data_IF_810266951964
#
_entry.id   IF_810266951964
#
_cell.length_a   1.000
_cell.length_b   1.000
_cell.length_c   1.000
_cell.angle_alpha   90.00
_cell.angle_beta   90.00
_cell.angle_gamma   90.00
#
_symmetry.space_group_name_H-M   'P 1'
#
loop_
_entity.id
_entity.type
_entity.pdbx_description
1 polymer ?
#
# COMPACT_ATOMS: atom_id res chain seq x y z
N UNK A 1 3.32 -17.60 28.27
CA UNK A 1 2.81 -16.61 27.50
C UNK A 1 3.01 -17.82 25.94
N UNK A 2 1.51 -17.99 25.11
CA UNK A 2 1.54 -19.09 24.54
C UNK A 2 0.53 -17.72 23.83
N UNK A 3 1.54 -18.02 22.00
CA UNK A 3 1.23 -16.95 21.25
C UNK A 3 1.67 -17.78 19.95
N UNK A 4 0.81 -17.25 18.80
CA UNK A 4 0.79 -17.71 17.42
C UNK A 4 2.66 -17.36 16.74
N UNK A 5 3.35 -18.29 16.17
CA UNK A 5 4.47 -18.37 15.55
C UNK A 5 4.91 -18.81 14.53
N UNK A 6 5.77 -18.57 13.93
CA UNK A 6 6.06 -19.54 12.47
C UNK A 6 5.94 -20.85 12.18
N UNK A 7 6.30 -21.44 13.63
CA UNK A 7 6.59 -23.05 13.90
C UNK A 7 4.91 -23.82 13.96
N UNK A 8 3.59 -23.08 13.55
CA UNK A 8 2.54 -23.38 14.25
C UNK A 8 1.90 -24.45 13.12
N UNK A 9 2.35 -23.63 11.77
CA UNK A 9 1.87 -24.53 10.60
C UNK A 9 3.33 -24.23 9.17
N UNK A 10 2.85 -25.03 8.23
CA UNK A 10 3.57 -25.00 7.26
C UNK A 10 3.87 -23.28 6.43
N UNK A 11 2.94 -22.98 6.67
CA UNK A 11 2.76 -21.35 6.08
C UNK A 11 2.23 -20.50 7.25
N UNK A 12 2.47 -19.52 7.68
CA UNK A 12 1.55 -18.46 8.36
C UNK A 12 1.59 -17.14 8.10
N UNK A 13 0.49 -16.51 7.54
CA UNK A 13 0.40 -15.16 6.90
C UNK A 13 -0.23 -14.27 8.13
N UNK A 14 0.11 -12.84 8.18
CA UNK A 14 -0.47 -12.67 9.51
C UNK A 14 -1.47 -10.99 8.59
N UNK A 15 -2.25 -10.33 9.11
CA UNK A 15 -3.12 -9.61 8.63
C UNK A 15 -3.20 -7.77 9.87
N UNK A 16 -2.53 -7.00 9.54
CA UNK A 16 -2.58 -6.39 10.89
C UNK A 16 -3.16 -5.13 10.15
N UNK A 17 -4.21 -4.69 11.25
CA UNK A 17 -5.34 -3.44 10.92
C UNK A 17 -4.66 -2.93 11.79
N UNK A 18 -4.66 -2.94 12.95
CA UNK A 18 -4.41 -2.16 14.42
C UNK A 18 -3.70 -2.19 15.12
N UNK A 19 -2.37 -0.80 14.70
CA UNK A 19 -0.49 -1.26 15.26
C UNK A 19 -0.72 -0.35 16.00
N UNK A 20 -1.77 0.37 17.12
CA UNK A 20 -1.68 0.95 18.18
C UNK A 20 -2.71 0.89 19.44
N UNK A 21 -2.13 0.95 20.17
CA UNK A 21 -3.00 0.07 21.83
C UNK A 21 -4.50 1.07 21.88
N UNK A 22 -5.66 0.04 21.87
CA UNK A 22 -6.31 0.32 22.56
C UNK A 22 -6.65 0.87 23.59
N UNK A 23 -8.00 2.18 23.36
CA UNK A 23 -9.26 2.33 24.05
C UNK A 23 -10.24 3.57 23.42
N UNK A 24 -11.32 3.02 23.30
CA UNK A 24 -12.69 3.86 22.68
C UNK A 24 -12.79 3.90 21.12
N UNK A 25 -11.63 3.40 20.30
CA UNK A 25 -12.39 3.46 18.94
C UNK A 25 -12.20 2.08 17.89
N UNK A 26 -12.29 0.94 19.23
CA UNK A 26 -11.57 -0.55 19.08
C UNK A 26 -12.46 -1.34 17.94
N UNK A 27 -13.40 -1.27 17.81
CA UNK A 27 -14.80 -1.42 16.95
C UNK A 27 -14.43 -1.78 15.02
N UNK A 28 -14.01 -0.66 14.71
CA UNK A 28 -14.15 -0.45 13.29
C UNK A 28 -12.98 -1.31 12.81
N UNK A 29 -11.22 -0.72 13.39
CA UNK A 29 -10.48 -1.17 12.80
C UNK A 29 -9.94 -2.11 13.39
N UNK A 30 -9.75 -3.31 13.94
CA UNK A 30 -9.78 -4.67 14.54
C UNK A 30 -10.46 -5.20 13.36
N UNK A 31 -12.11 -5.11 12.81
CA UNK A 31 -12.86 -6.04 11.82
C UNK A 31 -12.20 -5.57 10.69
N UNK A 32 -11.53 -4.45 10.57
CA UNK A 32 -10.73 -4.77 9.02
C UNK A 32 -10.20 -5.79 8.68
N UNK A 33 -9.15 -6.38 9.31
CA UNK A 33 -8.49 -7.41 8.96
C UNK A 33 -9.79 -8.73 8.31
N UNK A 34 -10.48 -9.24 8.86
CA UNK A 34 -12.07 -9.88 8.83
C UNK A 34 -12.39 -9.34 7.19
N UNK A 35 -12.79 -8.14 6.78
CA UNK A 35 -13.11 -7.76 5.93
C UNK A 35 -12.71 -7.86 4.62
N UNK A 36 -11.13 -7.49 4.84
CA UNK A 36 -10.08 -7.48 3.68
C UNK A 36 -10.08 -9.36 3.17
N UNK A 37 -9.81 -9.85 4.09
CA UNK A 37 -10.01 -11.32 4.32
C UNK A 37 -11.17 -11.94 3.52
N UNK A 38 -12.08 -11.32 3.97
CA UNK A 38 -13.42 -11.88 2.82
C UNK A 38 -13.70 -11.24 1.41
N UNK A 39 -13.10 -10.12 1.24
CA UNK A 39 -13.08 -9.78 0.24
C UNK A 39 -12.16 -10.16 -1.02
N UNK A 40 -10.60 -10.67 -0.09
CA UNK A 40 -9.61 -11.10 -1.32
C UNK A 40 -9.98 -11.91 -1.58
N UNK A 41 -10.84 -13.16 -1.29
CA UNK A 41 -11.48 -14.32 -1.96
C UNK A 41 -12.42 -14.33 -3.34
N UNK A 42 -12.84 -13.44 -3.69
CA UNK A 42 -13.64 -13.31 -5.10
C UNK A 42 -13.58 -12.41 -5.48
N UNK A 43 -12.71 -10.81 -5.36
CA UNK A 43 -12.54 -9.91 -5.53
C UNK A 43 -12.00 -10.12 -7.07
N UNK A 44 -12.00 -8.98 -7.98
CA UNK A 44 -11.80 -8.65 -9.49
C UNK A 44 -10.30 -8.38 -9.17
N UNK A 45 -9.89 -7.69 -8.10
CA UNK A 45 -8.76 -6.50 -7.65
C UNK A 45 -8.29 -7.77 -6.33
N UNK A 46 -6.49 -8.06 -7.10
CA UNK A 46 -5.85 -8.47 -5.70
C UNK A 46 -5.03 -7.39 -4.35
N UNK A 47 -5.29 -8.07 -3.43
CA UNK A 47 -5.02 -6.99 -2.62
C UNK A 47 -2.81 -7.15 -2.30
N UNK A 48 -2.56 -6.48 -3.47
CA UNK A 48 -1.04 -6.55 -3.94
C UNK A 48 -0.16 -5.82 -2.55
N UNK A 49 0.56 -6.78 -1.73
CA UNK A 49 1.35 -5.81 -0.96
C UNK A 49 3.30 -5.96 -1.51
N UNK A 50 3.65 -4.51 -1.28
CA UNK A 50 5.03 -4.79 -1.44
C UNK A 50 5.81 -5.16 0.15
N UNK A 51 7.15 -5.59 -0.69
CA UNK A 51 8.09 -6.58 0.51
C UNK A 51 8.84 -4.95 0.92
N UNK A 52 8.64 -4.31 2.54
CA UNK A 52 9.08 -2.64 2.13
C UNK A 52 9.60 -3.25 4.21
N UNK A 53 11.29 -2.58 4.48
CA UNK A 53 11.39 -2.16 5.80
C UNK A 53 10.03 -1.64 6.83
N UNK A 54 9.60 -0.74 6.10
CA UNK A 54 8.89 0.39 7.13
C UNK A 54 7.42 0.80 5.97
N UNK A 55 6.30 1.28 6.86
CA UNK A 55 5.70 1.77 6.44
C UNK A 55 5.87 3.10 5.76
N UNK A 56 6.37 3.80 6.29
CA UNK A 56 6.95 5.03 5.82
C UNK A 56 7.91 4.93 4.55
N UNK A 57 8.97 3.72 4.49
CA UNK A 57 9.63 3.83 2.89
C UNK A 57 8.27 3.26 1.98
N UNK A 58 7.59 2.45 2.01
CA UNK A 58 6.21 2.39 1.34
C UNK A 58 5.23 3.49 0.86
N UNK A 59 5.33 4.40 1.53
CA UNK A 59 4.79 5.65 1.41
C UNK A 59 5.37 6.70 0.51
N UNK A 60 6.98 6.68 0.80
CA UNK A 60 7.74 7.70 0.14
C UNK A 60 7.98 6.69 -1.62
N UNK A 61 7.77 5.31 -2.16
CA UNK A 61 7.50 4.59 -3.21
C UNK A 61 9.07 3.96 -3.22
N UNK A 62 9.84 3.64 -2.12
CA UNK A 62 11.19 3.15 -2.38
C UNK A 62 11.02 1.68 -2.43
N UNK A 63 10.06 1.05 -2.40
CA UNK A 63 9.88 -0.37 -2.24
C UNK A 63 8.84 -1.26 -3.90
N UNK A 64 8.99 -0.47 -4.91
CA UNK A 64 8.12 -0.39 -5.79
C UNK A 64 9.19 -0.01 -6.88
N UNK A 65 9.15 -1.11 -8.18
CA UNK A 65 7.97 -1.89 -8.21
C UNK A 65 8.61 -3.72 -7.54
N UNK A 66 7.50 -4.46 -7.59
CA UNK A 66 7.80 -5.87 -6.99
C UNK A 66 9.39 -6.22 -7.19
N UNK A 67 9.86 -6.97 -6.23
CA UNK A 67 11.36 -7.62 -6.28
C UNK A 67 11.14 -8.89 -7.54
N UNK A 68 12.36 -9.42 -7.43
CA UNK A 68 12.40 -10.66 -8.59
C UNK A 68 11.42 -11.39 -8.14
N UNK A 69 10.90 -12.20 -6.93
CA UNK A 69 10.51 -12.80 -5.95
C UNK A 69 8.70 -12.64 -6.25
N UNK A 70 7.97 -11.57 -7.00
CA UNK A 70 6.70 -11.30 -6.61
C UNK A 70 6.89 -10.47 -5.66
N UNK A 71 5.67 -10.11 -5.98
CA UNK A 71 4.83 -9.07 -4.76
C UNK A 71 4.08 -10.39 -3.71
N UNK A 72 3.69 -10.08 -2.37
CA UNK A 72 2.80 -10.82 -1.36
C UNK A 72 1.28 -10.34 -1.77
N UNK A 73 0.74 -11.07 -1.86
CA UNK A 73 -0.94 -11.14 -1.78
C UNK A 73 -1.43 -11.23 -0.27
N UNK A 74 -2.55 -9.98 0.49
CA UNK A 74 -3.16 -10.05 1.83
C UNK A 74 -3.98 -10.68 0.70
N UNK A 75 -4.70 -11.83 2.22
CA UNK A 75 -6.21 -12.54 2.27
C UNK A 75 -5.43 -13.86 1.78
N UNK A 76 -6.31 -14.38 0.86
CA UNK A 76 -6.96 -16.03 0.79
C UNK A 76 -5.59 -16.09 -0.16
N UNK A 77 -5.29 -15.37 -1.21
CA UNK A 77 -3.93 -15.95 -2.31
C UNK A 77 -2.90 -15.60 -1.76
N UNK A 78 -2.61 -15.35 -0.05
CA UNK A 78 -0.79 -14.83 -0.02
C UNK A 78 -0.08 -16.28 -0.35
N UNK A 79 -0.50 -17.51 0.06
CA UNK A 79 -0.04 -18.61 -0.32
C UNK A 79 0.90 -18.51 -1.91
N UNK A 80 0.10 -17.76 -2.96
CA UNK A 80 0.64 -17.72 -4.09
C UNK A 80 1.74 -17.45 -4.62
N UNK A 81 2.46 -16.81 -3.53
CA UNK A 81 3.55 -15.98 -3.77
C UNK A 81 4.29 -16.00 -2.25
N UNK A 82 5.04 -17.04 -1.81
CA UNK A 82 5.76 -17.09 -0.99
C UNK A 82 7.00 -16.30 -0.86
N UNK A 83 7.45 -16.00 -0.19
CA UNK A 83 8.86 -15.49 0.55
C UNK A 83 10.23 -16.43 0.26
N UNK A 84 11.35 -16.23 0.22
CA UNK A 84 12.01 -17.31 0.07
C UNK A 84 12.26 -18.06 0.98
N UNK A 85 12.27 -19.33 0.85
CA UNK A 85 12.40 -20.27 1.97
C UNK A 85 13.28 -19.85 3.31
N UNK A 86 12.98 -20.06 4.25
CA UNK A 86 13.79 -20.08 5.39
C UNK A 86 13.58 -18.19 5.79
N UNK A 87 13.00 -17.52 5.41
CA UNK A 87 12.76 -16.29 5.71
C UNK A 87 11.45 -16.36 6.84
N UNK A 88 11.34 -15.56 7.74
CA UNK A 88 10.46 -15.44 8.66
C UNK A 88 10.14 -14.16 8.99
N UNK A 89 9.06 -13.43 9.59
CA UNK A 89 8.87 -11.78 9.59
C UNK A 89 8.49 -10.98 8.56
N UNK A 90 8.43 -11.13 7.59
CA UNK A 90 8.78 -10.42 6.07
C UNK A 90 7.74 -9.59 6.07
N UNK A 91 7.97 -8.51 5.92
CA UNK A 91 6.98 -7.31 5.98
C UNK A 91 6.44 -6.87 4.83
N UNK A 92 5.41 -7.01 4.24
CA UNK A 92 4.68 -6.66 3.41
C UNK A 92 4.08 -5.25 3.46
N UNK A 93 3.19 -4.69 2.51
CA UNK A 93 2.54 -2.66 2.82
C UNK A 93 1.69 -2.52 1.22
N UNK A 94 1.05 -2.41 1.88
CA UNK A 94 -0.10 -1.79 1.12
C UNK A 94 -1.05 -1.03 1.48
N UNK A 95 -2.58 -0.03 0.53
CA UNK A 95 -2.86 0.83 0.97
C UNK A 95 -4.35 0.22 0.73
N UNK A 96 -5.31 0.55 1.54
CA UNK A 96 -6.91 0.15 1.47
C UNK A 96 -7.56 0.97 0.81
N UNK A 97 -9.00 1.58 0.08
CA UNK A 97 -9.58 2.11 0.53
C UNK A 97 -10.44 2.23 2.09
N UNK A 98 -11.08 3.13 2.02
CA UNK A 98 -12.25 3.52 3.69
C UNK A 98 -13.29 2.45 3.44
N UNK A 99 -13.62 2.53 1.97
CA UNK A 99 -15.12 1.74 1.93
C UNK A 99 -14.82 0.34 1.01
N UNK A 100 -15.84 -0.04 0.91
CA UNK A 100 -15.89 -1.09 0.05
C UNK A 100 -15.96 -0.81 -1.48
N UNK A 101 -15.44 -1.36 -2.26
CA UNK A 101 -14.46 -2.56 -2.58
C UNK A 101 -13.14 -1.76 -1.66
N UNK A 102 -12.85 -2.59 -0.94
CA UNK A 102 -11.52 -2.49 -0.33
C UNK A 102 -9.77 -2.01 -1.40
N UNK A 103 -9.97 -2.92 -2.06
CA UNK A 103 -8.83 -3.42 -2.90
C UNK A 103 -8.65 -1.99 -3.55
N UNK A 104 -7.57 -1.74 -3.27
CA UNK A 104 -6.56 -0.54 -4.56
C UNK A 104 -5.86 -0.94 -5.33
N UNK A 105 -5.05 -0.38 -6.25
CA UNK A 105 -4.21 -0.75 -7.19
C UNK A 105 -3.00 0.36 -6.68
N UNK A 106 -1.65 0.24 -6.12
CA UNK A 106 -0.97 0.66 -5.18
C UNK A 106 0.10 1.57 -6.60
N UNK A 107 0.09 2.61 -7.15
CA UNK A 107 1.08 3.09 -8.17
C UNK A 107 1.93 4.13 -7.47
N UNK A 108 3.32 3.97 -8.19
CA UNK A 108 4.13 4.86 -7.78
C UNK A 108 4.18 6.07 -9.41
N UNK A 109 4.34 7.37 -8.75
CA UNK A 109 4.61 8.19 -9.66
C UNK A 109 5.89 9.11 -9.49
N UNK A 110 6.41 9.34 -10.33
CA UNK A 110 7.55 10.06 -10.64
C UNK A 110 7.29 10.94 -11.10
N UNK A 111 7.18 12.71 -10.36
CA UNK A 111 7.07 13.89 -11.45
C UNK A 111 8.69 14.68 -11.17
N UNK A 112 9.58 14.47 -12.34
CA UNK A 112 10.20 15.50 -12.55
C UNK A 112 10.01 16.84 -13.20
N UNK A 113 10.67 18.35 -12.61
CA UNK A 113 10.34 18.99 -12.76
C UNK A 113 11.69 19.25 -13.96
N UNK A 114 11.18 20.00 -15.10
CA UNK A 114 12.73 20.92 -15.36
C UNK A 114 12.37 22.48 -15.46
N UNK A 115 14.24 22.50 -15.17
CA UNK A 115 14.66 23.69 -14.42
C UNK A 115 14.99 24.44 -15.78
N UNK A 116 14.78 25.86 -16.20
CA UNK A 116 14.79 26.50 -17.12
C UNK A 116 15.19 28.05 -16.26
N UNK A 117 16.19 28.94 -16.90
CA UNK A 117 16.31 30.04 -16.47
C UNK A 117 15.55 30.80 -15.82
N UNK A 118 13.71 30.94 -16.54
CA UNK A 118 12.80 31.53 -16.28
C UNK A 118 11.86 30.68 -14.96
N UNK A 119 12.34 29.87 -14.73
CA UNK A 119 11.38 29.12 -13.27
C UNK A 119 11.44 29.76 -12.42
N UNK A 120 9.78 29.82 -11.39
CA UNK A 120 9.45 30.03 -10.63
C UNK A 120 9.21 29.13 -9.91
N UNK A 121 9.70 29.71 -8.20
CA UNK A 121 9.28 28.65 -7.26
C UNK A 121 7.13 29.03 -6.51
N UNK A 122 6.94 28.10 -6.94
CA UNK A 122 5.66 28.25 -6.31
C UNK A 122 5.19 27.32 -5.23
N UNK A 123 4.24 27.08 -4.28
CA UNK A 123 3.71 26.54 -3.13
C UNK A 123 2.53 25.91 -3.61
N UNK A 124 2.28 24.69 -3.71
CA UNK A 124 0.90 24.00 -3.99
C UNK A 124 0.50 22.68 -3.08
N UNK A 125 -0.36 22.15 -3.28
CA UNK A 125 -0.85 20.29 -3.40
C UNK A 125 -0.51 20.04 -5.09
N UNK A 126 -0.18 18.95 -4.81
CA UNK A 126 -0.08 17.93 -6.47
C UNK A 126 -1.19 17.51 -6.45
N UNK A 127 -2.22 17.40 -7.39
CA UNK A 127 -2.93 16.31 -7.76
C UNK A 127 -3.18 15.84 -8.99
N UNK A 128 -3.68 14.81 -9.36
CA UNK A 128 -3.62 13.92 -10.50
C UNK A 128 -4.40 13.09 -10.95
N UNK A 129 -5.21 13.28 -12.47
CA UNK A 129 -6.11 12.28 -12.78
C UNK A 129 -5.52 11.03 -13.32
N UNK A 130 -5.79 10.17 -13.30
CA UNK A 130 -4.98 8.95 -14.39
C UNK A 130 -5.89 8.21 -15.06
N UNK A 131 -6.22 8.93 -16.48
CA UNK A 131 -6.85 8.04 -17.00
C UNK A 131 -5.75 6.95 -18.05
N UNK A 132 -6.65 5.59 -18.17
CA UNK A 132 -6.04 4.53 -19.02
C UNK A 132 -7.61 4.00 -19.40
N UNK A 133 -7.19 2.72 -20.18
CA UNK A 133 -7.98 1.73 -21.18
C UNK A 133 -9.20 1.46 -20.27
N UNK A 134 -8.95 1.22 -18.73
CA UNK A 134 -10.35 0.50 -18.22
C UNK A 134 -11.22 1.78 -17.33
N UNK A 135 -10.83 3.25 -17.67
CA UNK A 135 -11.21 3.91 -17.06
C UNK A 135 -10.66 5.31 -16.43
N UNK A 136 -10.89 5.84 -15.53
CA UNK A 136 -10.40 7.06 -15.01
C UNK A 136 -10.52 6.61 -13.42
N UNK A 137 -8.77 6.96 -12.74
CA UNK A 137 -8.78 7.57 -11.27
C UNK A 137 -9.49 8.81 -11.31
N UNK A 138 -10.16 9.30 -10.76
CA UNK A 138 -10.83 11.26 -10.28
C UNK A 138 -9.47 11.58 -9.38
N UNK A 139 -9.97 12.32 -9.42
CA UNK A 139 -8.52 13.64 -9.19
C UNK A 139 -8.18 13.19 -7.94
N UNK A 140 -7.02 12.65 -7.40
CA UNK A 140 -6.32 12.26 -5.85
C UNK A 140 -5.14 13.15 -5.93
N UNK A 141 -4.92 13.64 -4.72
CA UNK A 141 -3.82 14.01 -4.19
C UNK A 141 -2.89 13.84 -4.03
N UNK A 142 -1.33 13.73 -4.83
CA UNK A 142 -0.38 13.04 -4.10
C UNK A 142 0.35 13.56 -3.16
N UNK A 143 0.18 14.75 -2.54
CA UNK A 143 1.17 15.19 -1.68
C UNK A 143 0.18 15.57 -0.71
N UNK A 144 0.01 15.21 0.79
CA UNK A 144 -0.32 15.29 1.86
C UNK A 144 -0.35 17.00 2.28
N UNK A 145 0.68 17.30 2.12
CA UNK A 145 1.23 19.10 2.67
C UNK A 145 1.68 19.56 0.98
N UNK A 146 1.68 20.97 1.01
CA UNK A 146 2.42 21.73 0.11
C UNK A 146 3.43 21.86 0.00
N UNK A 147 4.09 21.20 -1.34
CA UNK A 147 5.27 21.58 -1.50
C UNK A 147 5.71 22.57 -2.12
N UNK A 148 7.18 22.71 -2.23
CA UNK A 148 7.64 23.81 -3.30
C UNK A 148 7.79 23.28 -4.51
N UNK A 149 7.10 23.47 -5.80
CA UNK A 149 6.98 23.05 -7.13
C UNK A 149 8.13 24.06 -7.93
N UNK A 150 8.82 23.83 -9.24
CA UNK A 150 9.50 24.44 -9.82
C UNK A 150 8.79 24.67 -10.89
N UNK A 151 7.91 25.96 -11.82
CA UNK A 151 7.53 25.59 -12.44
C UNK A 151 7.64 26.77 -14.10
N UNK A 152 7.71 26.54 -15.25
CA UNK A 152 8.38 27.21 -16.43
C UNK A 152 7.46 28.58 -16.32
N UNK A 153 8.04 29.79 -16.30
CA UNK A 153 6.90 30.96 -16.70
C UNK A 153 6.53 31.07 -18.17
#
# INVERSE_FOLDING_TARGET
MIRLDPTDAKFVDVIHTDGRSLILLVLCRHRRATQYFIESINSACTFRGYRCKSYEDFRQGDCMPCTEWGCGYMGFNADRVKPPTGTSNVKYFLRTGYSTPFCRHNYQINIMFGIVSTSSKEKGKVKMNIIGSKGQLGETALTDKSVSLIFLR
#
